data_IF_877063830791
#
_entry.id   IF_877063830791
#
_cell.length_a   1.000
_cell.length_b   1.000
_cell.length_c   1.000
_cell.angle_alpha   90.00
_cell.angle_beta   90.00
_cell.angle_gamma   90.00
#
_symmetry.space_group_name_H-M   'P 1'
#
loop_
_entity.id
_entity.type
_entity.pdbx_description
1 polymer ?
#
# COMPACT_ATOMS: atom_id res chain seq x y z
N UNK A 1 -1.25 21.13 -25.96
CA UNK A 1 -0.84 20.04 -26.35
C UNK A 1 -1.67 18.99 -26.26
N UNK A 2 -1.51 18.18 -27.80
CA UNK A 2 -2.22 17.01 -27.98
C UNK A 2 -1.38 15.91 -27.12
N UNK A 3 -2.67 15.01 -26.79
CA UNK A 3 -2.49 14.32 -25.63
C UNK A 3 -2.08 13.06 -26.41
N UNK A 4 -0.96 12.57 -26.15
CA UNK A 4 -0.93 11.66 -27.22
C UNK A 4 -1.31 10.01 -26.58
N UNK A 5 -1.45 8.88 -27.74
CA UNK A 5 -1.64 7.97 -27.17
C UNK A 5 -0.94 7.11 -25.96
N UNK A 6 0.23 7.36 -25.52
CA UNK A 6 1.37 7.37 -24.42
C UNK A 6 0.75 7.77 -23.25
N UNK A 7 -0.16 8.96 -23.44
CA UNK A 7 -0.66 9.20 -21.99
C UNK A 7 -1.89 9.14 -21.44
N UNK A 8 -2.88 8.40 -22.82
CA UNK A 8 -4.15 7.55 -22.32
C UNK A 8 -3.67 6.19 -21.65
N UNK A 9 -2.74 5.92 -22.40
CA UNK A 9 -1.94 4.61 -21.85
C UNK A 9 -1.75 4.34 -20.59
N UNK A 10 -0.91 5.19 -19.70
CA UNK A 10 -0.64 6.03 -18.60
C UNK A 10 -1.44 5.81 -18.00
N UNK A 11 -2.73 6.47 -17.54
CA UNK A 11 -3.83 6.58 -17.17
C UNK A 11 -4.43 5.30 -17.04
N UNK A 12 -4.91 4.52 -17.91
CA UNK A 12 -5.06 3.17 -17.83
C UNK A 12 -4.70 1.99 -16.97
N UNK A 13 -3.07 2.40 -17.21
CA UNK A 13 -2.05 1.52 -16.60
C UNK A 13 -1.82 2.76 -14.83
N UNK A 14 -2.69 3.40 -14.31
CA UNK A 14 -2.44 3.86 -13.11
C UNK A 14 -2.87 2.44 -12.40
N UNK A 15 -4.24 2.30 -12.11
CA UNK A 15 -4.64 1.52 -11.16
C UNK A 15 -3.99 0.17 -10.98
N UNK A 16 -3.76 -0.91 -12.63
CA UNK A 16 -2.79 -2.02 -12.58
C UNK A 16 -1.62 -2.05 -11.61
N UNK A 17 -0.92 -1.01 -12.38
CA UNK A 17 0.27 -0.79 -12.02
C UNK A 17 0.28 -0.68 -10.13
N UNK A 18 -0.78 0.53 -9.72
CA UNK A 18 -0.71 0.42 -8.33
C UNK A 18 -1.05 -0.73 -7.26
N UNK A 19 -1.54 -1.26 -8.21
CA UNK A 19 -1.72 -3.12 -7.48
C UNK A 19 -0.67 -3.14 -7.31
N UNK A 20 -0.19 -3.55 -8.49
CA UNK A 20 1.51 -4.17 -8.60
C UNK A 20 2.53 -3.92 -8.02
N UNK A 21 2.30 -2.53 -8.11
CA UNK A 21 3.48 -1.53 -6.96
C UNK A 21 3.30 -2.18 -5.35
N UNK A 22 2.01 -2.00 -5.15
CA UNK A 22 1.87 -2.37 -3.32
C UNK A 22 1.88 -3.71 -3.34
N UNK A 23 2.01 -4.67 -4.11
CA UNK A 23 2.12 -6.60 -4.02
C UNK A 23 3.96 -6.25 -4.08
N UNK A 24 4.54 -5.63 -5.18
CA UNK A 24 6.12 -5.45 -4.93
C UNK A 24 6.95 -5.00 -4.14
N UNK A 25 6.32 -4.28 -3.15
CA UNK A 25 6.43 -3.46 -2.06
C UNK A 25 6.16 -4.68 -0.92
N UNK A 26 5.62 -5.67 -0.89
CA UNK A 26 5.85 -7.05 0.05
C UNK A 26 6.99 -7.58 0.35
N UNK A 27 7.76 -7.65 -1.36
CA UNK A 27 9.01 -8.71 -1.25
C UNK A 27 9.81 -8.00 -0.96
N UNK A 28 10.16 -6.72 -1.33
CA UNK A 28 11.09 -5.59 -0.53
C UNK A 28 10.66 -5.61 1.07
N UNK A 29 9.87 -5.61 1.88
CA UNK A 29 9.49 -5.53 2.72
C UNK A 29 9.97 -6.94 3.82
N UNK A 30 9.38 -7.85 2.48
CA UNK A 30 10.13 -9.58 3.16
C UNK A 30 11.93 -9.50 3.05
N UNK A 31 12.42 -9.43 1.85
CA UNK A 31 13.83 -9.18 1.92
C UNK A 31 14.35 -8.43 3.39
N UNK A 32 13.67 -7.14 3.55
CA UNK A 32 14.04 -6.39 4.81
C UNK A 32 14.05 -7.32 5.98
N UNK A 33 13.08 -7.69 6.25
CA UNK A 33 13.10 -8.65 7.70
C UNK A 33 13.35 -9.55 7.67
N UNK A 34 13.75 -10.34 6.31
CA UNK A 34 14.85 -11.48 6.15
C UNK A 34 16.05 -11.36 6.77
N UNK A 35 16.51 -10.09 6.20
CA UNK A 35 17.99 -10.17 6.12
C UNK A 35 18.12 -9.47 7.51
N UNK A 36 17.64 -8.62 8.33
CA UNK A 36 17.38 -7.95 9.55
C UNK A 36 17.51 -8.89 10.56
N UNK A 37 16.75 -10.13 10.51
CA UNK A 37 16.41 -10.58 11.45
C UNK A 37 16.38 -12.01 11.64
N UNK A 38 17.44 -12.86 10.22
CA UNK A 38 18.24 -13.58 10.17
C UNK A 38 19.60 -13.25 11.06
N UNK A 39 20.05 -12.18 11.11
CA UNK A 39 21.60 -12.56 11.34
C UNK A 39 21.72 -13.25 12.62
N UNK A 40 22.60 -13.90 13.00
CA UNK A 40 23.41 -14.49 14.14
C UNK A 40 22.60 -13.99 15.63
N UNK A 41 22.86 -13.14 16.01
CA UNK A 41 22.20 -12.75 17.60
C UNK A 41 20.85 -12.65 17.50
N UNK A 42 19.61 -12.97 17.13
CA UNK A 42 18.71 -12.82 17.37
C UNK A 42 18.14 -14.59 16.13
N UNK A 43 18.44 -15.15 16.72
CA UNK A 43 17.45 -16.61 16.21
C UNK A 43 16.09 -16.78 16.55
N UNK A 44 15.31 -15.81 16.05
CA UNK A 44 13.50 -16.31 16.01
C UNK A 44 13.52 -17.06 14.52
N UNK A 45 13.53 -18.70 15.59
CA UNK A 45 13.15 -19.44 14.85
C UNK A 45 12.16 -20.27 15.72
N UNK A 46 10.58 -20.69 14.91
CA UNK A 46 10.36 -20.19 13.78
C UNK A 46 10.61 -18.58 13.10
N UNK A 47 10.49 -18.50 11.95
CA UNK A 47 10.55 -16.95 11.46
C UNK A 47 9.71 -16.16 11.35
N UNK A 48 9.73 -15.06 12.42
CA UNK A 48 8.16 -14.05 13.06
C UNK A 48 7.98 -13.55 12.08
N UNK A 49 6.88 -14.33 11.99
CA UNK A 49 5.52 -13.78 10.89
C UNK A 49 4.88 -12.71 11.07
N UNK A 50 4.58 -12.43 12.39
CA UNK A 50 3.99 -11.55 12.94
C UNK A 50 4.50 -9.83 12.52
N UNK A 51 5.75 -9.46 12.82
CA UNK A 51 6.08 -8.38 12.14
C UNK A 51 5.88 -8.40 10.53
N UNK A 52 5.71 -9.58 9.39
CA UNK A 52 5.88 -9.34 8.25
C UNK A 52 4.46 -8.88 7.99
N UNK A 53 3.39 -9.57 9.07
CA UNK A 53 1.91 -9.72 8.51
C UNK A 53 1.18 -8.47 8.94
N UNK A 54 2.29 -7.95 10.14
CA UNK A 54 1.25 -6.47 10.33
C UNK A 54 1.95 -5.15 9.88
N UNK A 55 3.36 -5.21 8.91
CA UNK A 55 3.88 -4.62 8.13
C UNK A 55 3.34 -4.32 7.06
N UNK A 56 3.29 -5.76 6.05
CA UNK A 56 2.31 -6.27 4.82
C UNK A 56 1.67 -5.09 4.65
N UNK A 57 0.91 -4.63 5.77
CA UNK A 57 -0.85 -4.07 5.53
C UNK A 57 -0.82 -2.88 4.78
N UNK A 58 0.23 -1.74 5.81
CA UNK A 58 1.12 -1.05 6.00
C UNK A 58 1.74 -0.60 4.53
N UNK A 59 2.50 -1.71 3.71
CA UNK A 59 3.74 -1.65 2.94
C UNK A 59 2.93 -1.59 1.42
N UNK A 60 2.08 -2.35 1.70
CA UNK A 60 1.11 -2.81 0.56
C UNK A 60 -0.21 -1.45 0.11
N UNK A 61 -0.59 -0.64 1.16
CA UNK A 61 -1.33 0.57 1.22
C UNK A 61 -0.24 1.70 0.78
N UNK A 62 0.87 1.77 1.53
CA UNK A 62 1.94 2.70 1.09
C UNK A 62 2.46 3.32 -0.45
N UNK A 63 2.85 1.70 -0.68
CA UNK A 63 3.19 1.42 -2.03
C UNK A 63 1.93 1.64 -3.53
N UNK A 64 0.46 1.02 -3.32
CA UNK A 64 -0.03 1.25 -4.02
C UNK A 64 -0.56 3.01 -4.43
N UNK A 65 -0.41 3.79 -3.15
CA UNK A 65 -1.09 5.20 -3.03
C UNK A 65 0.43 5.68 -4.13
N UNK A 66 1.36 5.72 -2.89
CA UNK A 66 2.95 6.20 -3.37
C UNK A 66 3.31 6.04 -4.92
N UNK A 67 3.37 5.00 -5.06
CA UNK A 67 4.08 4.05 -6.15
C UNK A 67 3.22 4.35 -7.36
N UNK A 68 1.87 4.02 -6.97
CA UNK A 68 0.82 4.08 -8.07
C UNK A 68 0.58 5.86 -8.65
N UNK A 69 0.72 6.66 -7.61
CA UNK A 69 0.21 7.70 -8.40
C UNK A 69 1.72 8.48 -9.32
N UNK A 70 2.76 7.54 -8.72
CA UNK A 70 4.03 7.93 -9.50
C UNK A 70 3.84 7.66 -11.38
N UNK A 71 2.65 6.43 -11.87
CA UNK A 71 2.44 6.37 -12.99
C UNK A 71 2.12 6.93 -13.65
N UNK A 72 0.98 7.89 -12.72
CA UNK A 72 0.23 9.22 -13.85
C UNK A 72 1.39 9.86 -14.70
N UNK A 73 1.03 10.52 -15.98
CA UNK A 73 2.06 11.81 -16.38
C UNK A 73 1.93 12.25 -15.88
N UNK A 74 0.78 13.47 -15.92
CA UNK A 74 0.03 14.46 -15.05
C UNK A 74 -0.36 14.13 -13.57
N UNK A 75 -0.66 15.39 -13.11
CA UNK A 75 -1.60 15.82 -12.30
C UNK A 75 -1.53 14.41 -10.98
N UNK A 76 -0.18 14.18 -10.26
CA UNK A 76 0.30 13.00 -9.55
C UNK A 76 -0.44 12.89 -8.20
N UNK A 77 -0.45 14.44 -7.58
CA UNK A 77 -1.49 15.04 -6.55
C UNK A 77 -3.04 14.36 -6.72
N UNK A 78 -3.56 14.30 -7.77
CA UNK A 78 -5.10 14.17 -7.84
C UNK A 78 -5.31 12.56 -8.02
N UNK A 79 -3.85 12.07 -9.03
CA UNK A 79 -4.02 10.66 -8.98
C UNK A 79 -4.09 10.08 -7.17
N UNK A 80 -2.93 10.59 -6.75
CA UNK A 80 -3.01 10.09 -5.30
C UNK A 80 -4.14 10.23 -4.25
N UNK A 81 -4.94 11.53 -4.61
CA UNK A 81 -6.80 11.73 -4.33
C UNK A 81 -7.11 10.27 -4.63
N UNK A 82 -7.38 10.30 -6.04
CA UNK A 82 -8.58 9.02 -6.41
C UNK A 82 -7.59 7.63 -6.08
N UNK A 83 -6.66 7.38 -5.62
CA UNK A 83 -6.18 5.92 -5.30
C UNK A 83 -6.17 5.94 -3.48
N UNK A 84 -6.15 7.05 -3.19
CA UNK A 84 -6.33 7.13 -1.61
C UNK A 84 -7.91 6.58 -1.72
N UNK A 85 -8.81 7.25 -2.03
CA UNK A 85 -10.35 6.98 -2.00
C UNK A 85 -10.49 5.55 -2.49
N UNK A 86 -9.71 4.90 -3.85
CA UNK A 86 -10.57 3.44 -4.19
C UNK A 86 -9.63 2.74 -3.39
N UNK A 87 -8.16 2.85 -2.33
CA UNK A 87 -7.96 2.34 -1.10
C UNK A 87 -9.00 1.89 -0.49
N UNK A 88 -9.45 3.22 0.56
CA UNK A 88 -10.18 3.44 1.29
C UNK A 88 -11.32 2.87 1.12
N UNK A 89 -12.28 2.39 0.06
CA UNK A 89 -13.35 1.93 -0.46
C UNK A 89 -12.87 0.05 -0.19
N UNK A 90 -12.07 -0.03 -0.95
CA UNK A 90 -11.36 -1.60 -0.96
C UNK A 90 -10.96 -1.91 0.29
N UNK A 91 -10.36 -1.37 1.22
CA UNK A 91 -9.80 -1.55 2.44
C UNK A 91 -11.57 -1.92 3.42
N UNK A 92 -12.70 -0.96 3.37
CA UNK A 92 -13.23 -0.74 4.08
C UNK A 92 -14.42 -1.90 3.83
N UNK A 93 -14.83 -2.11 2.33
CA UNK A 93 -15.52 -3.56 1.80
C UNK A 93 -14.86 -4.41 2.21
N UNK A 94 -13.75 -4.73 1.86
CA UNK A 94 -13.06 -6.09 2.45
C UNK A 94 -13.43 -6.69 3.78
N UNK A 95 -12.79 -5.16 5.19
CA UNK A 95 -13.22 -5.70 6.84
C UNK A 95 -14.20 -5.82 7.07
N UNK A 96 -15.49 -4.92 5.91
CA UNK A 96 -17.19 -5.46 6.22
C UNK A 96 -17.19 -6.87 5.83
N UNK A 97 -16.92 -7.36 4.72
CA UNK A 97 -16.83 -8.39 4.14
C UNK A 97 -16.34 -9.75 5.34
N UNK A 98 -15.39 -9.47 5.75
CA UNK A 98 -14.90 -10.20 6.63
C UNK A 98 -15.33 -10.45 7.84
N UNK A 99 -16.06 -9.33 8.51
CA UNK A 99 -16.66 -9.44 9.74
C UNK A 99 -17.72 -9.75 9.29
N UNK A 100 -18.69 -9.34 8.86
CA UNK A 100 -20.19 -10.50 8.13
C UNK A 100 -19.64 -12.00 8.13
N UNK A 101 -19.08 -12.61 7.37
CA UNK A 101 -18.49 -13.35 6.99
C UNK A 101 -18.19 -14.45 8.17
N UNK A 102 -16.87 -14.17 8.57
CA UNK A 102 -15.89 -14.55 9.72
C UNK A 102 -16.12 -14.29 10.79
N UNK A 103 -16.51 -13.09 11.18
CA UNK A 103 -17.04 -12.39 12.46
C UNK A 103 -15.61 -11.28 13.02
N UNK A 104 -15.81 -10.87 15.14
CA UNK A 104 -15.08 -10.00 14.87
C UNK A 104 -13.34 -10.49 14.98
N UNK A 105 -13.41 -11.85 15.57
CA UNK A 105 -12.03 -12.53 16.12
C UNK A 105 -10.93 -12.21 14.56
N UNK A 106 -11.50 -12.26 13.50
CA UNK A 106 -10.84 -12.80 12.05
C UNK A 106 -10.25 -11.22 11.84
N UNK A 107 -11.69 -10.77 12.08
CA UNK A 107 -11.14 -9.09 11.66
C UNK A 107 -10.45 -8.17 12.13
N UNK A 108 -10.61 -8.37 13.48
CA UNK A 108 -9.72 -7.61 14.27
C UNK A 108 -8.76 -8.88 14.92
N UNK A 109 -7.55 -9.31 14.48
CA UNK A 109 -6.87 -10.25 14.27
C UNK A 109 -5.74 -9.80 15.24
N UNK A 110 -4.75 -9.69 15.99
CA UNK A 110 -4.12 -8.78 16.66
C UNK A 110 -4.47 -7.51 17.00
N UNK A 111 -5.63 -7.77 17.78
CA UNK A 111 -6.24 -6.30 18.20
C UNK A 111 -6.19 -5.41 16.82
N UNK A 112 -6.73 -5.47 15.81
CA UNK A 112 -6.68 -4.66 14.91
C UNK A 112 -5.44 -3.75 14.15
N UNK A 113 -4.90 -4.15 14.68
CA UNK A 113 -2.99 -3.41 14.11
C UNK A 113 -3.09 -3.65 12.38
N UNK A 114 -3.29 -4.74 11.76
CA UNK A 114 -3.20 -4.37 10.96
C UNK A 114 -3.74 -3.59 9.84
N UNK A 115 -5.05 -3.83 10.64
CA UNK A 115 -6.03 -2.47 9.92
C UNK A 115 -5.78 -1.20 9.99
N UNK A 116 -5.63 -0.88 11.13
CA UNK A 116 -5.19 0.52 11.32
C UNK A 116 -3.85 0.75 10.63
N UNK A 117 -2.74 -0.18 10.46
CA UNK A 117 -1.36 0.04 9.68
C UNK A 117 -2.09 0.31 8.39
N UNK A 118 -2.71 -0.26 7.68
CA UNK A 118 -3.00 -0.21 6.34
C UNK A 118 -3.25 1.21 6.10
N UNK A 119 -4.49 1.70 7.08
CA UNK A 119 -4.29 3.57 6.70
C UNK A 119 -3.76 4.34 7.03
N UNK A 120 -2.86 4.00 8.11
CA UNK A 120 -1.60 5.08 8.54
C UNK A 120 -0.74 5.11 7.02
N UNK A 121 -0.42 3.94 6.22
CA UNK A 121 0.22 3.25 4.74
C UNK A 121 -0.30 4.40 3.47
N UNK A 122 -1.15 4.23 3.58
CA UNK A 122 -2.05 4.76 2.53
C UNK A 122 -2.29 6.43 3.16
N UNK A 123 -2.74 7.12 3.76
CA UNK A 123 -2.18 8.21 4.75
C UNK A 123 -1.06 8.71 4.33
N UNK A 124 0.18 8.04 4.61
CA UNK A 124 1.48 8.78 4.47
C UNK A 124 1.70 8.20 2.86
N UNK A 125 1.26 7.48 1.91
CA UNK A 125 1.72 7.39 0.64
C UNK A 125 0.61 8.69 -0.49
N UNK A 126 0.04 8.89 0.48
CA UNK A 126 -1.07 10.43 0.17
C UNK A 126 0.14 11.41 0.62
N UNK A 127 0.74 11.78 1.47
CA UNK A 127 1.10 13.38 2.06
C UNK A 127 2.84 12.79 1.19
N UNK A 128 3.45 12.18 1.12
CA UNK A 128 4.21 11.58 0.15
C UNK A 128 4.76 12.71 -1.26
N UNK A 129 3.14 11.89 -1.76
CA UNK A 129 3.19 12.58 -2.94
C UNK A 129 2.11 14.13 -3.24
N UNK A 130 2.08 14.07 -2.57
CA UNK A 130 1.35 15.53 -2.07
C UNK A 130 2.22 16.27 -1.73
N UNK A 131 3.36 16.01 -0.99
CA UNK A 131 4.38 16.80 -0.84
C UNK A 131 5.44 17.22 -2.00
N UNK A 132 5.55 15.94 -2.65
CA UNK A 132 6.42 15.67 -4.19
C UNK A 132 5.55 16.41 -5.04
N UNK A 133 4.58 16.69 -5.43
CA UNK A 133 3.35 17.42 -6.04
C UNK A 133 3.50 18.90 -5.95
N UNK A 134 3.89 19.39 -4.56
CA UNK A 134 4.37 20.72 -4.35
C UNK A 134 5.47 21.48 -4.39
N UNK A 135 6.32 20.45 -4.41
CA UNK A 135 7.89 20.74 -4.47
C UNK A 135 8.01 21.10 -6.18
N UNK A 136 6.99 20.32 -7.06
CA UNK A 136 7.33 20.69 -8.73
C UNK A 136 6.80 22.12 -9.19
N UNK A 137 5.63 22.44 -8.47
CA UNK A 137 4.87 23.73 -8.78
C UNK A 137 5.75 24.88 -8.57
#
# INVERSE_FOLDING_TARGET
>A
MKKDFKYWLRWIAVLPGAILAGLLATFVLHWVLYSTLRNEAIFIDPYPELPERILSAFTIALGFVWLGARIAPDNKGKAATSLLVIYIIFWAASNLTTLVNYGATVTFQYGGVPTILALAGAILGFYLTKREAKRKA
#
